data_IF_245420093637
#
_entry.id   IF_245420093637
#
_cell.length_a   1.000
_cell.length_b   1.000
_cell.length_c   1.000
_cell.angle_alpha   90.00
_cell.angle_beta   90.00
_cell.angle_gamma   90.00
#
_symmetry.space_group_name_H-M   'P 1'
#
loop_
_entity.id
_entity.type
_entity.pdbx_description
1 polymer ?
#
# COMPACT_ATOMS: atom_id res chain seq x y z
N UNK A 1 -6.52 -12.19 32.10
CA UNK A 1 -5.87 -13.22 30.49
C UNK A 1 -6.43 -12.33 29.54
N UNK A 2 -5.98 -11.61 28.64
CA UNK A 2 -6.61 -10.83 27.39
C UNK A 2 -6.78 -12.16 26.43
N UNK A 3 -7.98 -12.85 26.05
CA UNK A 3 -8.04 -13.44 25.06
C UNK A 3 -7.53 -13.32 23.75
N UNK A 4 -6.50 -13.87 23.15
CA UNK A 4 -6.02 -13.42 21.33
C UNK A 4 -7.58 -13.56 20.91
N UNK A 5 -7.86 -13.05 20.14
CA UNK A 5 -9.52 -12.97 19.29
C UNK A 5 -8.67 -12.96 18.13
N UNK A 6 -9.27 -14.24 17.30
CA UNK A 6 -9.35 -14.52 15.67
C UNK A 6 -10.31 -14.04 15.12
N UNK A 7 -10.20 -12.28 14.44
CA UNK A 7 -11.56 -12.02 13.83
C UNK A 7 -11.00 -11.64 11.97
N UNK A 8 -11.26 -11.83 11.48
CA UNK A 8 -11.30 -11.02 9.93
C UNK A 8 -10.39 -10.38 9.41
N UNK A 9 -10.19 -9.25 10.62
CA UNK A 9 -9.18 -8.27 10.18
C UNK A 9 -7.68 -8.69 10.81
N UNK A 10 -7.75 -9.58 11.80
CA UNK A 10 -6.47 -10.21 12.15
C UNK A 10 -5.90 -11.10 10.94
N UNK A 11 -6.80 -12.13 9.69
CA UNK A 11 -6.10 -12.17 9.10
C UNK A 11 -6.53 -11.33 7.24
N UNK A 12 -7.28 -10.22 6.84
CA UNK A 12 -7.45 -9.45 5.86
C UNK A 12 -5.94 -8.56 6.31
N UNK A 13 -5.81 -7.93 7.10
CA UNK A 13 -4.95 -6.43 7.21
C UNK A 13 -3.26 -7.51 7.20
N UNK A 14 -2.83 -8.34 7.30
CA UNK A 14 -1.69 -9.09 7.70
C UNK A 14 -1.66 -9.58 6.12
N UNK A 15 -2.27 -10.01 5.46
CA UNK A 15 -2.20 -10.68 3.83
C UNK A 15 -2.44 -9.66 3.08
N UNK A 16 -2.98 -8.16 3.27
CA UNK A 16 -2.75 -7.58 2.57
C UNK A 16 -1.75 -6.61 2.01
N UNK A 17 -1.13 -6.58 3.63
CA UNK A 17 -0.16 -5.87 3.63
C UNK A 17 1.10 -6.76 3.48
N UNK A 18 1.20 -7.80 3.45
CA UNK A 18 1.87 -8.96 2.48
C UNK A 18 2.31 -8.56 1.21
N UNK A 19 1.10 -8.32 1.06
CA UNK A 19 0.92 -8.31 -0.76
C UNK A 19 1.45 -7.16 -1.04
N UNK A 20 1.41 -6.29 -0.21
CA UNK A 20 1.88 -4.78 -0.74
C UNK A 20 3.44 -4.69 -0.13
N UNK A 21 3.59 -5.61 0.47
CA UNK A 21 5.42 -5.41 0.94
C UNK A 21 6.01 -6.59 -0.04
N UNK A 22 5.63 -7.01 -0.62
CA UNK A 22 6.19 -7.79 -1.43
C UNK A 22 6.52 -7.05 -2.77
N UNK A 23 4.98 -6.56 -3.49
CA UNK A 23 4.94 -5.80 -4.39
C UNK A 23 6.10 -4.76 -4.60
N UNK A 24 6.31 -4.06 -3.27
CA UNK A 24 6.66 -2.72 -3.23
C UNK A 24 8.26 -3.29 -3.39
N UNK A 25 8.53 -4.57 -2.70
CA UNK A 25 10.14 -4.65 -2.47
C UNK A 25 10.50 -5.79 -4.20
N UNK A 26 9.52 -6.30 -4.60
CA UNK A 26 9.80 -6.61 -6.40
C UNK A 26 9.75 -5.21 -6.97
N UNK A 27 9.10 -4.22 -6.90
CA UNK A 27 9.25 -3.21 -7.68
C UNK A 27 10.19 -2.41 -7.30
N UNK A 28 10.76 -2.02 -6.00
CA UNK A 28 11.83 -1.39 -5.63
C UNK A 28 13.53 -2.36 -6.61
N UNK A 29 13.65 -3.28 -6.48
CA UNK A 29 14.61 -4.67 -7.01
C UNK A 29 14.62 -3.99 -8.29
N UNK A 30 13.23 -4.69 -9.31
CA UNK A 30 12.79 -4.90 -10.66
C UNK A 30 12.50 -3.68 -10.89
N UNK A 31 12.83 -2.22 -10.70
CA UNK A 31 11.94 -1.50 -11.39
C UNK A 31 11.09 -1.71 -13.32
N UNK A 32 10.42 -1.78 -13.45
CA UNK A 32 9.81 -1.26 -15.06
C UNK A 32 11.18 -0.41 -15.91
N UNK A 33 11.83 -0.50 -16.20
CA UNK A 33 12.94 0.33 -17.00
C UNK A 33 12.65 1.49 -18.59
N UNK A 34 11.13 1.11 -18.78
CA UNK A 34 10.42 1.91 -19.31
C UNK A 34 9.29 2.40 -18.79
N UNK A 35 8.14 2.64 -19.97
CA UNK A 35 6.84 3.19 -19.45
C UNK A 35 6.14 1.87 -20.12
N UNK A 36 5.47 1.19 -19.37
CA UNK A 36 5.13 -0.03 -19.57
C UNK A 36 3.36 0.18 -18.99
N UNK A 37 2.75 -0.44 -20.02
CA UNK A 37 1.00 -0.37 -19.96
C UNK A 37 0.32 -2.00 -19.07
N UNK A 38 1.46 -2.87 -18.92
CA UNK A 38 1.50 -4.44 -17.83
C UNK A 38 1.64 -3.73 -16.47
N UNK A 39 2.64 -3.35 -16.22
CA UNK A 39 3.44 -3.29 -14.47
C UNK A 39 3.89 -1.83 -14.45
N UNK A 40 3.90 -1.64 -12.94
CA UNK A 40 4.20 0.12 -12.88
C UNK A 40 3.22 0.63 -12.36
N UNK A 41 3.65 1.44 -11.30
CA UNK A 41 2.63 2.87 -11.41
C UNK A 41 2.29 3.46 -11.98
N UNK A 42 0.88 3.24 -12.73
CA UNK A 42 0.52 3.71 -14.35
C UNK A 42 -0.47 4.91 -13.72
N UNK A 43 -0.10 6.11 -13.45
CA UNK A 43 -0.98 7.48 -13.34
C UNK A 43 -0.63 8.56 -14.84
N UNK A 44 -1.30 9.10 -15.61
CA UNK A 44 -1.24 10.62 -16.26
C UNK A 44 0.00 10.97 -15.88
N UNK A 45 0.53 11.01 -14.82
CA UNK A 45 2.01 12.49 -14.34
C UNK A 45 3.01 11.24 -14.62
N UNK A 46 2.82 10.11 -13.81
CA UNK A 46 3.92 9.28 -13.90
C UNK A 46 4.41 8.35 -15.50
N UNK A 47 3.35 8.42 -15.80
CA UNK A 47 3.57 8.27 -17.51
C UNK A 47 4.02 9.41 -18.55
N UNK A 48 4.22 10.19 -18.04
CA UNK A 48 4.40 11.51 -19.15
C UNK A 48 5.71 11.15 -19.21
N UNK A 49 6.76 11.16 -19.00
CA UNK A 49 7.76 10.52 -19.75
C UNK A 49 8.98 10.04 -18.45
N UNK A 50 10.26 9.22 -19.16
CA UNK A 50 10.44 8.51 -18.63
C UNK A 50 11.08 8.91 -16.90
N UNK A 51 11.53 10.32 -16.81
CA UNK A 51 12.00 10.41 -15.26
C UNK A 51 10.92 10.50 -13.98
N UNK A 52 9.74 11.10 -14.55
CA UNK A 52 8.41 11.16 -13.79
C UNK A 52 7.95 9.70 -13.89
N UNK A 53 8.51 8.78 -14.63
CA UNK A 53 8.36 6.61 -14.52
C UNK A 53 9.12 6.56 -13.70
N UNK A 54 10.36 6.78 -13.36
CA UNK A 54 10.92 6.07 -12.57
C UNK A 54 10.92 6.49 -11.23
N UNK A 55 10.45 7.83 -11.01
CA UNK A 55 10.14 8.08 -9.73
C UNK A 55 9.11 8.20 -9.09
N UNK A 56 7.86 7.70 -10.38
CA UNK A 56 6.48 7.44 -9.68
C UNK A 56 6.34 6.09 -9.29
N UNK A 57 7.74 5.48 -10.25
CA UNK A 57 7.22 3.51 -9.69
C UNK A 57 8.31 3.51 -8.03
N UNK A 58 9.36 4.14 -8.04
CA UNK A 58 10.09 4.17 -6.57
C UNK A 58 9.62 4.83 -5.72
N UNK A 59 8.54 6.05 -5.65
CA UNK A 59 8.16 6.57 -4.15
C UNK A 59 7.15 5.65 -3.97
N UNK A 60 6.07 5.07 -5.24
CA UNK A 60 5.12 3.95 -4.87
C UNK A 60 5.39 2.47 -3.84
N UNK A 61 6.50 2.53 -4.94
CA UNK A 61 7.33 1.30 -3.87
C UNK A 61 7.47 1.25 -2.26
N UNK A 62 7.97 2.38 -1.90
CA UNK A 62 8.48 3.00 -0.89
C UNK A 62 7.65 3.12 -0.10
N UNK A 63 6.44 3.83 -0.11
CA UNK A 63 5.18 3.84 0.09
C UNK A 63 4.40 2.31 0.39
N UNK A 64 4.36 1.29 -0.67
CA UNK A 64 3.65 0.32 -0.62
C UNK A 64 4.57 -0.36 0.75
N UNK A 65 5.62 -0.59 0.50
CA UNK A 65 6.19 -1.27 1.58
C UNK A 65 5.90 -0.77 2.99
N UNK A 66 5.90 0.94 3.04
CA UNK A 66 5.89 1.56 4.47
C UNK A 66 4.40 1.22 4.96
N UNK A 67 3.79 1.21 4.14
CA UNK A 67 1.90 0.82 4.33
C UNK A 67 1.61 -0.45 4.92
N UNK A 68 2.40 -1.22 3.96
CA UNK A 68 2.36 -3.08 3.95
C UNK A 68 2.89 -3.30 5.67
N UNK A 69 3.43 -2.98 6.03
CA UNK A 69 4.20 -3.24 7.30
C UNK A 69 3.16 -2.46 8.09
N UNK A 70 2.76 -1.03 8.07
CA UNK A 70 1.78 -1.08 9.14
C UNK A 70 0.48 -1.55 8.99
N UNK A 71 0.09 -2.33 7.64
CA UNK A 71 -1.25 -3.22 8.05
C UNK A 71 -0.90 -4.50 8.42
N UNK A 72 -0.22 -5.02 8.31
CA UNK A 72 0.23 -6.20 9.20
C UNK A 72 0.22 -5.65 10.68
N UNK A 73 1.16 -4.54 11.47
CA UNK A 73 1.32 -3.85 12.85
C UNK A 73 -0.47 -4.02 12.84
N UNK A 74 -1.27 -3.67 12.30
CA UNK A 74 -2.89 -3.16 12.58
C UNK A 74 -3.05 -4.29 12.31
N UNK A 75 -3.27 -5.91 11.80
CA UNK A 75 -3.41 -6.70 11.68
C UNK A 75 -3.17 -7.69 13.51
N UNK A 76 -2.22 -7.20 14.00
CA UNK A 76 -1.22 -7.99 14.74
C UNK A 76 -2.25 -7.30 16.64
N UNK A 77 -2.64 -6.19 16.00
CA UNK A 77 -2.94 -5.24 17.01
C UNK A 77 -4.68 -5.56 17.45
N UNK A 78 -5.21 -5.94 16.18
CA UNK A 78 -6.47 -6.44 15.60
C UNK A 78 -6.87 -7.84 16.65
N UNK A 79 -5.92 -8.63 17.47
CA UNK A 79 -5.96 -9.62 18.05
C UNK A 79 -6.15 -9.16 19.50
N UNK A 80 -5.64 -8.18 20.11
CA UNK A 80 -6.07 -7.94 21.42
C UNK A 80 -7.51 -6.67 21.23
N UNK A 81 -7.91 -6.29 20.09
CA UNK A 81 -9.19 -5.45 20.38
C UNK A 81 -10.26 -6.55 20.20
N UNK A 82 -11.20 -6.54 21.04
CA UNK A 82 -12.43 -7.21 21.62
C UNK A 82 -13.67 -6.62 20.37
N UNK A 83 -13.48 -7.03 18.63
CA UNK A 83 -14.69 -6.91 17.63
C UNK A 83 -15.27 -8.08 17.36
N UNK A 84 -16.10 -7.47 16.85
CA UNK A 84 -17.29 -8.14 16.41
C UNK A 84 -16.96 -8.62 14.99
N UNK A 85 -17.47 -9.82 14.51
CA UNK A 85 -16.77 -9.87 12.89
C UNK A 85 -17.57 -9.07 11.50
N UNK A 86 -18.42 -8.55 11.74
CA UNK A 86 -18.83 -7.80 11.01
C UNK A 86 -18.19 -5.82 11.54
N UNK A 87 -17.58 -5.36 12.94
CA UNK A 87 -16.91 -4.23 12.35
C UNK A 87 -15.55 -4.67 12.59
N UNK A 88 -14.86 -6.07 12.25
CA UNK A 88 -13.76 -6.44 11.76
C UNK A 88 -13.29 -6.32 10.55
N UNK A 89 -14.74 -6.40 9.73
CA UNK A 89 -14.45 -6.71 8.59
C UNK A 89 -14.22 -5.07 7.76
N UNK A 90 -15.72 -4.90 8.12
CA UNK A 90 -15.55 -2.90 8.16
C UNK A 90 -14.22 -2.32 8.35
N UNK A 91 -13.46 -2.63 9.56
CA UNK A 91 -12.39 -2.25 9.98
C UNK A 91 -11.51 -1.78 9.28
N UNK A 92 -11.17 -3.21 8.60
CA UNK A 92 -10.14 -3.88 7.85
C UNK A 92 -10.44 -3.44 6.58
N UNK A 93 -11.28 -3.14 5.76
CA UNK A 93 -11.84 -3.02 4.27
C UNK A 93 -11.21 -1.55 4.50
N UNK A 94 -11.58 -0.57 5.27
CA UNK A 94 -11.12 0.92 5.90
C UNK A 94 -9.74 0.96 5.36
N UNK A 95 -9.11 0.61 6.83
CA UNK A 95 -7.63 0.31 6.78
C UNK A 95 -6.89 0.24 5.59
N UNK A 96 -7.61 -1.04 4.46
CA UNK A 96 -6.94 -1.32 3.32
C UNK A 96 -7.13 0.19 2.22
N UNK A 97 -8.01 0.73 1.78
CA UNK A 97 -8.98 1.77 1.48
C UNK A 97 -8.05 2.84 1.72
N UNK A 98 -7.71 3.37 2.67
CA UNK A 98 -6.90 4.29 3.35
C UNK A 98 -5.73 4.24 2.54
N UNK A 99 -5.29 3.32 3.07
CA UNK A 99 -3.40 3.09 2.50
C UNK A 99 -3.33 2.66 1.43
N UNK A 100 -4.20 2.42 0.91
CA UNK A 100 -3.82 2.08 -0.67
C UNK A 100 -4.04 3.58 -1.66
N UNK A 101 -5.26 4.12 -1.00
CA UNK A 101 -5.52 5.70 -1.36
C UNK A 101 -4.08 6.55 -1.02
N UNK A 102 -3.69 6.64 0.39
CA UNK A 102 -2.43 7.04 0.64
C UNK A 102 -1.49 6.94 -0.83
N UNK A 103 -0.97 5.68 -0.84
CA UNK A 103 -0.13 5.09 -1.86
C UNK A 103 -0.65 6.18 -2.71
N UNK A 104 -1.78 6.53 -3.58
CA UNK A 104 -1.88 7.28 -4.88
C UNK A 104 -1.28 8.53 -4.69
N UNK A 105 -2.59 9.38 -3.61
CA UNK A 105 -2.04 10.94 -3.21
C UNK A 105 -0.77 11.11 -2.98
N UNK A 106 0.02 10.36 -1.99
CA UNK A 106 1.01 11.01 -1.51
C UNK A 106 2.21 10.62 -3.01
N UNK A 107 2.24 9.67 -3.33
CA UNK A 107 3.08 9.45 -4.89
C UNK A 107 2.53 10.84 -5.98
N UNK A 108 1.11 11.06 -6.41
CA UNK A 108 0.78 11.86 -7.33
C UNK A 108 1.17 13.28 -6.94
N UNK A 109 1.06 13.60 -5.24
CA UNK A 109 1.63 14.73 -4.69
C UNK A 109 3.03 15.00 -4.90
N UNK A 110 3.80 14.09 -4.81
CA UNK A 110 5.22 13.96 -5.05
C UNK A 110 5.69 14.31 -6.48
N UNK A 111 5.33 13.71 -7.32
CA UNK A 111 5.12 13.91 -8.71
C UNK A 111 4.84 15.28 -8.87
N UNK A 112 3.67 15.87 -8.46
CA UNK A 112 3.27 17.23 -8.79
C UNK A 112 3.99 18.09 -8.09
N UNK A 113 4.99 18.26 -6.67
CA UNK A 113 5.84 19.07 -6.22
C UNK A 113 7.29 18.81 -7.08
N UNK A 114 7.40 17.46 -7.54
CA UNK A 114 8.81 17.73 -8.13
C UNK A 114 9.50 18.18 -9.54
N UNK A 115 7.76 17.84 -10.24
CA UNK A 115 7.98 18.08 -11.93
C UNK A 115 7.19 18.98 -12.08
N UNK A 116 6.14 19.51 -11.11
CA UNK A 116 5.18 21.39 -11.71
C UNK A 116 4.62 20.56 -12.48
N UNK A 117 4.02 19.85 -12.70
CA UNK A 117 3.33 19.44 -14.19
C UNK A 117 2.06 18.23 -13.78
#
# INVERSE_FOLDING_TARGET
MSTIQINSAVIVLPLVGLIFLLAGLIMRKSPPPKVNYIYGYRTRRSMRDQQSWEEGNRVSAILMIRYGMCMIVFGLVATIVPLTEISSIIAALFIVLVFTFMVFVKTERHLKRKFGK
#
